data_IF_161423331655
#
_entry.id   IF_161423331655
#
_cell.length_a   1.000
_cell.length_b   1.000
_cell.length_c   1.000
_cell.angle_alpha   90.00
_cell.angle_beta   90.00
_cell.angle_gamma   90.00
#
_symmetry.space_group_name_H-M   'P 1'
#
loop_
_entity.id
_entity.type
_entity.pdbx_description
1 polymer ?
#
# COMPACT_ATOMS: atom_id res chain seq x y z
N UNK A 1 4.36 -14.37 13.32
CA UNK A 1 5.62 -14.30 12.85
C UNK A 1 5.26 -13.24 11.66
N UNK A 2 5.81 -12.15 11.30
CA UNK A 2 5.73 -11.31 10.68
C UNK A 2 5.90 -11.94 8.78
N UNK A 3 5.00 -11.88 8.75
CA UNK A 3 4.70 -12.64 7.13
C UNK A 3 5.08 -11.66 6.07
N UNK A 4 5.79 -11.52 5.56
CA UNK A 4 6.45 -10.98 4.35
C UNK A 4 5.63 -11.17 3.19
N UNK A 5 4.91 -9.75 3.20
CA UNK A 5 3.85 -9.12 2.10
C UNK A 5 4.72 -9.22 0.91
N UNK A 6 3.63 -10.23 -0.20
CA UNK A 6 4.26 -10.06 -1.35
C UNK A 6 4.24 -9.06 -2.46
N UNK A 7 5.30 -8.70 -3.54
CA UNK A 7 5.19 -7.45 -4.80
C UNK A 7 3.78 -6.93 -5.13
N UNK A 8 2.95 -7.97 -5.55
CA UNK A 8 1.40 -7.44 -5.99
C UNK A 8 1.20 -6.93 -4.80
N UNK A 9 0.73 -7.33 -3.64
CA UNK A 9 0.01 -6.64 -2.43
C UNK A 9 0.69 -5.62 -2.27
N UNK A 10 2.05 -5.05 -1.67
CA UNK A 10 2.69 -3.64 -2.26
C UNK A 10 1.94 -2.79 -3.01
N UNK A 11 2.21 -3.33 -4.04
CA UNK A 11 1.83 -2.39 -5.59
C UNK A 11 0.29 -1.98 -5.05
N UNK A 12 -0.48 -3.00 -4.58
CA UNK A 12 -1.98 -2.67 -4.34
C UNK A 12 -2.15 -1.85 -3.40
N UNK A 13 -1.39 -2.14 -2.36
CA UNK A 13 -1.23 -1.03 -1.40
C UNK A 13 -1.00 0.25 -1.57
N UNK A 14 0.06 0.40 -2.80
CA UNK A 14 0.43 1.97 -3.03
C UNK A 14 -0.59 2.61 -3.64
N UNK A 15 -0.92 1.58 -4.32
CA UNK A 15 -1.86 2.04 -5.37
C UNK A 15 -3.61 2.75 -4.75
N UNK A 16 -3.89 2.56 -3.10
CA UNK A 16 -4.87 2.67 -2.45
C UNK A 16 -4.11 4.18 -1.68
N UNK A 17 -2.74 3.80 -1.24
CA UNK A 17 -2.34 5.11 -0.32
C UNK A 17 -2.35 6.24 -1.47
N UNK A 18 -2.07 6.23 -2.10
CA UNK A 18 -2.08 7.22 -3.55
C UNK A 18 -3.23 7.76 -3.50
N UNK A 19 -4.64 7.17 -3.83
CA UNK A 19 -5.28 7.62 -3.83
C UNK A 19 -6.27 8.73 -2.75
N UNK A 20 -5.65 7.57 -1.36
CA UNK A 20 -6.22 8.44 0.02
C UNK A 20 -5.33 9.60 -0.05
N UNK A 21 -4.11 9.84 -0.12
CA UNK A 21 -3.50 11.11 -0.07
C UNK A 21 -3.75 12.13 -0.99
N UNK A 22 -3.99 11.77 -2.32
CA UNK A 22 -5.21 12.74 -3.29
C UNK A 22 -6.29 13.00 -3.28
N UNK A 23 -6.98 12.32 -2.32
CA UNK A 23 -8.41 12.90 -1.29
C UNK A 23 -8.55 13.51 -0.23
N UNK A 24 -7.02 13.02 0.78
CA UNK A 24 -7.19 13.65 1.94
C UNK A 24 -7.10 15.16 2.23
N UNK A 25 -7.67 15.80 2.62
CA UNK A 25 -7.33 16.98 3.33
C UNK A 25 -8.00 17.33 4.66
N UNK A 26 -7.21 18.28 5.18
CA UNK A 26 -7.43 18.28 6.76
C UNK A 26 -9.27 18.39 7.60
N UNK A 27 -9.68 18.86 6.51
CA UNK A 27 -11.08 19.15 7.06
C UNK A 27 -11.75 17.60 6.72
N UNK A 28 -11.38 16.56 5.73
CA UNK A 28 -11.90 15.64 5.16
C UNK A 28 -11.88 13.98 6.25
N UNK A 29 -12.38 13.32 7.06
CA UNK A 29 -12.29 12.07 8.01
C UNK A 29 -11.61 11.07 6.95
N UNK A 30 -11.12 10.29 7.48
CA UNK A 30 -10.36 9.11 6.60
C UNK A 30 -11.76 8.07 6.11
N UNK A 31 -12.73 8.07 7.35
CA UNK A 31 -13.89 7.38 6.95
C UNK A 31 -14.78 7.78 5.46
N UNK A 32 -14.58 9.05 5.37
CA UNK A 32 -15.45 9.36 4.34
C UNK A 32 -14.43 9.75 3.03
N UNK A 33 -13.03 9.52 3.11
CA UNK A 33 -12.26 8.80 2.14
C UNK A 33 -11.97 7.64 1.55
N UNK A 34 -12.41 6.68 2.46
CA UNK A 34 -12.66 4.92 2.65
C UNK A 34 -13.90 4.98 1.79
N UNK A 35 -14.77 5.97 2.15
CA UNK A 35 -16.43 5.45 1.64
C UNK A 35 -16.52 5.83 0.22
N UNK A 36 -16.00 7.33 0.06
CA UNK A 36 -16.57 7.54 -1.32
C UNK A 36 -15.26 7.33 -2.41
N UNK A 37 -13.87 7.29 -1.84
CA UNK A 37 -12.83 6.87 -2.80
C UNK A 37 -12.35 5.61 -3.32
N UNK A 38 -12.27 5.60 -2.06
CA UNK A 38 -11.55 4.02 -1.95
C UNK A 38 -12.28 2.20 -2.14
N UNK A 39 -13.16 2.89 -1.35
CA UNK A 39 -13.94 1.39 -1.23
C UNK A 39 -15.18 1.04 -2.41
N UNK A 40 -15.16 2.41 -3.25
CA UNK A 40 -16.00 2.01 -4.79
C UNK A 40 -15.10 1.11 -5.64
N UNK A 41 -13.79 0.73 -5.47
CA UNK A 41 -12.49 0.85 -6.47
C UNK A 41 -11.66 -0.78 -5.90
N UNK A 42 -12.02 -0.51 -4.30
CA UNK A 42 -11.23 -1.61 -3.33
C UNK A 42 -12.13 -1.96 -2.39
N UNK A 43 -12.77 -2.87 -2.65
CA UNK A 43 -13.38 -3.16 -0.92
C UNK A 43 -12.45 -3.44 0.28
N UNK A 44 -11.82 -2.69 1.24
CA UNK A 44 -11.33 -3.28 1.94
C UNK A 44 -11.81 -2.53 3.70
N UNK A 45 -11.41 -3.28 4.77
CA UNK A 45 -11.71 -3.35 6.47
C UNK A 45 -10.84 -0.93 6.06
N UNK A 46 -11.60 -0.65 7.12
CA UNK A 46 -11.21 0.42 7.77
C UNK A 46 -9.78 0.39 8.71
N UNK A 47 -9.63 -1.20 9.09
CA UNK A 47 -8.19 -1.69 9.53
C UNK A 47 -7.42 -2.19 8.68
N UNK A 48 -7.74 -2.29 7.19
CA UNK A 48 -6.65 -2.67 6.29
C UNK A 48 -6.40 -1.33 6.06
N UNK A 49 -7.23 0.01 5.48
CA UNK A 49 -6.25 1.01 5.41
C UNK A 49 -5.42 1.87 6.09
N UNK A 50 -5.48 1.34 7.63
CA UNK A 50 -4.34 1.70 8.63
C UNK A 50 -3.39 1.26 8.38
N UNK A 51 -3.06 -0.31 8.40
CA UNK A 51 -2.40 -1.26 7.79
C UNK A 51 -1.65 -0.74 6.70
N UNK A 52 -2.15 -0.49 5.95
CA UNK A 52 -1.35 0.20 4.40
C UNK A 52 -0.77 2.01 4.75
N UNK A 53 -1.56 2.56 5.48
CA UNK A 53 -0.82 3.35 5.96
C UNK A 53 0.14 3.92 7.01
N UNK A 54 0.88 2.73 7.64
CA UNK A 54 1.28 2.63 8.94
C UNK A 54 2.76 1.19 8.16
N UNK A 55 2.26 0.89 6.52
CA UNK A 55 3.17 0.00 6.02
C UNK A 55 4.29 0.83 5.18
N UNK A 56 5.26 0.72 5.11
CA UNK A 56 6.49 1.17 4.91
C UNK A 56 6.67 0.61 3.39
N UNK A 57 5.85 1.15 2.46
CA UNK A 57 5.74 0.34 1.22
C UNK A 57 6.51 0.79 0.65
N UNK A 58 7.26 1.53 -0.18
CA UNK A 58 8.17 2.04 -0.82
C UNK A 58 9.50 1.61 -0.48
N UNK A 59 9.55 1.38 0.43
CA UNK A 59 11.37 1.35 1.10
C UNK A 59 10.86 -0.90 0.80
N UNK A 60 9.95 -1.53 1.56
CA UNK A 60 9.64 -3.03 1.26
C UNK A 60 9.83 -2.91 -0.27
N UNK A 61 8.70 -2.51 -1.33
CA UNK A 61 9.42 -2.19 -2.72
C UNK A 61 10.81 -2.49 -3.43
N UNK A 62 11.61 -1.26 -2.56
CA UNK A 62 13.00 -1.03 -3.10
C UNK A 62 13.71 -2.57 -2.53
N UNK A 63 13.81 -2.75 -1.41
CA UNK A 63 14.08 -4.28 -1.07
C UNK A 63 14.23 -4.98 -1.82
N UNK A 64 12.54 -5.25 -2.15
CA UNK A 64 12.55 -6.59 -3.36
C UNK A 64 13.00 -6.81 -4.29
N UNK A 65 13.35 -5.14 -5.43
CA UNK A 65 13.99 -4.83 -6.30
C UNK A 65 15.36 -5.12 -6.28
N UNK A 66 15.90 -4.43 -4.97
CA UNK A 66 17.61 -4.66 -4.88
C UNK A 66 18.14 -6.31 -4.97
N UNK A 67 17.11 -7.19 -4.36
CA UNK A 67 16.91 -8.93 -3.82
C UNK A 67 16.86 -9.30 -5.60
N UNK A 68 15.86 -8.90 -6.30
CA UNK A 68 15.79 -9.49 -7.22
C UNK A 68 16.85 -9.04 -8.60
N UNK A 69 17.57 -8.07 -8.44
CA UNK A 69 19.12 -7.88 -8.43
C UNK A 69 20.65 -8.42 -8.34
N UNK A 70 20.44 -9.05 -7.41
CA UNK A 70 21.45 -9.87 -6.96
C UNK A 70 20.90 -11.34 -7.54
N UNK A 71 19.71 -12.10 -7.79
CA UNK A 71 19.50 -13.27 -8.22
C UNK A 71 19.76 -13.55 -9.78
N UNK A 72 19.66 -12.01 -10.82
CA UNK A 72 20.07 -12.35 -11.87
C UNK A 72 21.31 -12.35 -12.08
N UNK A 73 22.90 -11.93 -11.12
CA UNK A 73 24.05 -12.04 -11.10
C UNK A 73 24.78 -13.69 -11.73
N UNK A 74 24.03 -14.65 -11.15
CA UNK A 74 23.83 -15.60 -10.75
C UNK A 74 23.96 -16.54 -11.90
N UNK A 75 23.00 -16.54 -13.24
CA UNK A 75 22.75 -17.59 -14.16
C UNK A 75 23.55 -17.47 -15.57
#
# INVERSE_FOLDING_TARGET
MAKLLQRNTLLRYRLIRDIYVVNKTDDIPDTKVLKNYIYPKYPISRGTLNTILSTPIDRLLAEMETNNCEDQKNK
#
